data_IF_215646417577
#
_entry.id   IF_215646417577
#
_cell.length_a   1.000
_cell.length_b   1.000
_cell.length_c   1.000
_cell.angle_alpha   90.00
_cell.angle_beta   90.00
_cell.angle_gamma   90.00
#
_symmetry.space_group_name_H-M   'P 1'
#
loop_
_entity.id
_entity.type
_entity.pdbx_description
1 polymer ?
#
# COMPACT_ATOMS: atom_id res chain seq x y z
N UNK A 1 -49.86 -7.71 -49.15
CA UNK A 1 -48.34 -9.21 -48.28
C UNK A 1 -47.12 -8.65 -48.80
N UNK A 2 -46.63 -8.06 -49.97
CA UNK A 2 -45.29 -7.25 -50.27
C UNK A 2 -45.15 -5.83 -49.25
N UNK A 3 -45.94 -4.97 -48.97
CA UNK A 3 -45.68 -3.68 -48.18
C UNK A 3 -45.54 -4.14 -46.47
N UNK A 4 -46.60 -5.58 -45.97
CA UNK A 4 -46.10 -5.87 -44.51
C UNK A 4 -44.38 -6.82 -44.62
N UNK A 5 -44.24 -7.38 -45.41
CA UNK A 5 -43.00 -7.67 -45.26
C UNK A 5 -41.21 -7.06 -45.73
N UNK A 6 -42.14 -5.94 -46.82
CA UNK A 6 -41.10 -4.82 -46.48
C UNK A 6 -40.29 -4.37 -45.45
N UNK A 7 -41.93 -3.83 -44.88
CA UNK A 7 -41.84 -3.20 -43.44
C UNK A 7 -41.14 -4.15 -42.21
N UNK A 8 -41.16 -5.52 -42.40
CA UNK A 8 -40.52 -6.16 -40.88
C UNK A 8 -38.74 -6.27 -41.33
N UNK A 9 -38.86 -6.21 -42.46
CA UNK A 9 -37.28 -6.18 -42.89
C UNK A 9 -36.81 -5.05 -42.84
N UNK A 10 -37.32 -3.81 -42.56
CA UNK A 10 -36.68 -2.43 -41.76
C UNK A 10 -36.47 -2.32 -40.79
N UNK A 11 -37.72 -2.94 -40.06
CA UNK A 11 -37.57 -3.38 -38.80
C UNK A 11 -36.48 -3.68 -37.70
N UNK A 12 -36.19 -5.00 -38.49
CA UNK A 12 -35.35 -5.96 -38.13
C UNK A 12 -33.99 -5.29 -38.00
N UNK A 13 -33.83 -4.71 -39.04
CA UNK A 13 -32.54 -4.45 -40.08
C UNK A 13 -31.60 -2.83 -39.20
N UNK A 14 -33.41 -1.88 -38.38
CA UNK A 14 -33.15 -0.97 -37.97
C UNK A 14 -32.45 -1.47 -36.08
N UNK A 15 -33.16 -2.59 -36.12
CA UNK A 15 -32.66 -3.11 -34.59
C UNK A 15 -32.00 -4.02 -34.45
N UNK A 16 -31.50 -4.66 -35.47
CA UNK A 16 -29.84 -5.75 -36.07
C UNK A 16 -29.10 -3.84 -35.73
N UNK A 17 -29.05 -2.94 -36.38
CA UNK A 17 -28.07 -1.99 -36.81
C UNK A 17 -28.11 -1.36 -35.45
N UNK A 18 -29.33 -1.42 -34.57
CA UNK A 18 -29.22 -0.35 -33.31
C UNK A 18 -28.52 -1.50 -32.00
N UNK A 19 -28.91 -2.77 -32.11
CA UNK A 19 -28.01 -3.87 -31.31
C UNK A 19 -26.70 -3.48 -31.47
N UNK A 20 -26.27 -3.50 -32.70
CA UNK A 20 -25.05 -3.86 -33.22
C UNK A 20 -23.93 -2.60 -32.31
N UNK A 21 -24.14 -1.38 -32.78
CA UNK A 21 -23.61 -0.30 -32.36
C UNK A 21 -23.62 0.34 -30.89
N UNK A 22 -24.77 -0.61 -30.07
CA UNK A 22 -24.85 0.14 -28.88
C UNK A 22 -24.32 -1.11 -28.06
N UNK A 23 -24.40 -2.54 -28.37
CA UNK A 23 -23.38 -3.78 -27.83
C UNK A 23 -21.66 -3.46 -28.27
N UNK A 24 -21.82 -2.24 -28.70
CA UNK A 24 -19.83 -2.75 -29.25
C UNK A 24 -18.62 -3.14 -28.34
N UNK A 25 -18.18 -3.76 -28.40
CA UNK A 25 -16.92 -4.82 -28.07
C UNK A 25 -16.61 -4.20 -26.91
N UNK A 26 -17.25 -4.67 -25.46
CA UNK A 26 -16.95 -4.51 -24.36
C UNK A 26 -15.75 -4.42 -24.18
N UNK A 27 -14.69 -3.68 -24.34
CA UNK A 27 -13.05 -3.88 -24.15
C UNK A 27 -13.16 -3.99 -22.42
N UNK A 28 -13.81 -3.13 -22.19
CA UNK A 28 -13.87 -3.12 -20.60
C UNK A 28 -15.10 -4.40 -19.58
N UNK A 29 -14.58 -5.20 -20.11
CA UNK A 29 -15.74 -6.62 -19.28
C UNK A 29 -15.26 -6.22 -17.68
N UNK A 30 -15.55 -5.63 -16.80
CA UNK A 30 -15.22 -5.98 -15.59
C UNK A 30 -14.80 -7.31 -15.08
N UNK A 31 -14.03 -7.97 -15.48
CA UNK A 31 -13.48 -9.47 -15.26
C UNK A 31 -12.65 -8.81 -14.09
N UNK A 32 -12.17 -10.69 -13.54
CA UNK A 32 -11.35 -11.01 -12.23
C UNK A 32 -10.36 -9.94 -11.96
N UNK A 33 -9.87 -9.15 -12.95
CA UNK A 33 -8.59 -8.17 -12.61
C UNK A 33 -8.50 -6.73 -12.56
N UNK A 34 -9.95 -6.11 -12.93
CA UNK A 34 -9.78 -4.66 -12.05
C UNK A 34 -11.12 -4.59 -11.10
N UNK A 35 -10.17 -3.94 -9.83
CA UNK A 35 -10.93 -3.80 -8.98
C UNK A 35 -11.95 -2.98 -9.38
N UNK A 36 -13.22 -2.97 -8.53
CA UNK A 36 -14.37 -1.61 -9.27
C UNK A 36 -14.32 -1.42 -10.26
N UNK A 37 -15.90 -1.28 -11.04
CA UNK A 37 -16.27 -0.36 -12.45
C UNK A 37 -15.91 0.87 -12.46
N UNK A 38 -15.44 1.37 -11.57
CA UNK A 38 -14.63 2.68 -11.53
C UNK A 38 -13.18 3.15 -11.69
N UNK A 39 -12.78 2.21 -11.92
CA UNK A 39 -11.01 1.84 -12.36
C UNK A 39 -10.82 2.91 -13.10
N UNK A 40 -11.39 3.35 -14.12
CA UNK A 40 -11.17 4.59 -15.28
C UNK A 40 -11.25 5.71 -14.56
N UNK A 41 -11.60 6.23 -13.46
CA UNK A 41 -12.21 7.04 -12.94
C UNK A 41 -11.15 7.56 -11.72
N UNK A 42 -9.85 7.05 -11.70
CA UNK A 42 -8.55 6.88 -11.18
C UNK A 42 -7.91 7.24 -11.17
N UNK A 43 -6.92 8.32 -11.04
CA UNK A 43 -5.66 7.85 -12.08
C UNK A 43 -5.06 7.21 -11.84
N UNK A 44 -3.64 6.63 -12.37
CA UNK A 44 -2.70 5.70 -11.94
C UNK A 44 -1.73 6.00 -10.97
N UNK A 45 -1.61 5.82 -9.83
CA UNK A 45 -1.18 6.54 -9.05
C UNK A 45 0.13 5.33 -8.57
N UNK A 46 1.67 6.38 -9.46
CA UNK A 46 2.84 5.65 -9.36
C UNK A 46 3.18 5.22 -8.02
N UNK A 47 3.75 4.21 -7.94
CA UNK A 47 4.50 3.49 -6.97
C UNK A 47 6.00 3.26 -7.40
N UNK A 48 7.00 3.80 -6.27
CA UNK A 48 8.54 3.55 -6.71
C UNK A 48 8.46 2.21 -6.64
N UNK A 49 9.58 1.12 -7.72
CA UNK A 49 9.75 0.11 -6.97
C UNK A 49 10.29 -0.46 -5.83
N UNK A 50 9.69 -1.30 -5.54
CA UNK A 50 10.03 -1.29 -4.24
C UNK A 50 11.81 -1.92 -3.56
N UNK A 51 12.11 -1.79 -2.75
CA UNK A 51 13.88 -1.71 -2.63
C UNK A 51 13.98 -3.42 -2.64
N UNK A 52 15.26 -3.51 -3.37
CA UNK A 52 15.64 -4.76 -3.37
C UNK A 52 15.41 -5.72 -2.39
N UNK A 53 15.25 -5.13 -1.10
CA UNK A 53 15.50 -5.80 0.14
C UNK A 53 14.56 -5.36 1.01
N UNK A 54 13.97 -6.35 1.76
CA UNK A 54 12.47 -5.42 2.56
C UNK A 54 13.14 -5.16 3.93
N UNK A 55 14.67 -5.68 4.41
CA UNK A 55 14.74 -5.46 5.68
C UNK A 55 16.09 -4.30 5.44
N UNK A 56 16.56 -3.19 5.47
CA UNK A 56 17.74 -2.41 5.15
C UNK A 56 18.41 -2.71 5.90
N UNK A 57 17.98 -2.27 7.86
CA UNK A 57 18.68 -2.79 8.54
C UNK A 57 19.30 -3.69 8.94
N UNK A 58 19.02 -4.89 8.33
CA UNK A 58 19.13 -6.41 8.78
C UNK A 58 20.41 -6.69 7.42
N UNK A 59 19.82 -6.37 6.56
CA UNK A 59 20.73 -5.97 5.58
C UNK A 59 22.44 -5.49 5.91
N UNK A 60 22.09 -4.41 6.32
CA UNK A 60 23.45 -4.00 6.68
C UNK A 60 23.76 -4.07 7.96
N UNK A 61 22.77 -4.92 9.00
CA UNK A 61 23.90 -6.10 9.90
C UNK A 61 24.54 -7.07 9.54
N UNK A 62 24.14 -7.66 8.18
CA UNK A 62 25.16 -8.74 7.37
C UNK A 62 26.33 -8.65 7.05
N UNK A 63 26.40 -6.71 6.09
CA UNK A 63 27.27 -6.70 5.11
C UNK A 63 28.41 -5.66 6.38
N UNK A 64 27.90 -5.55 7.71
CA UNK A 64 28.81 -4.89 8.14
C UNK A 64 29.79 -5.97 9.10
N UNK A 65 31.22 -5.63 8.45
CA UNK A 65 32.21 -6.16 8.99
C UNK A 65 32.53 -6.58 10.08
N UNK A 66 32.46 -5.49 10.86
CA UNK A 66 32.71 -5.38 12.17
C UNK A 66 31.80 -5.98 13.16
N UNK A 67 30.37 -5.85 12.58
CA UNK A 67 29.05 -6.86 13.38
C UNK A 67 29.62 -8.05 12.74
N UNK A 68 30.25 -9.14 12.02
CA UNK A 68 30.81 -10.30 11.78
C UNK A 68 31.99 -10.69 12.11
N UNK A 69 32.62 -9.64 13.04
CA UNK A 69 34.15 -10.00 13.74
C UNK A 69 33.50 -10.22 14.91
N UNK A 70 32.58 -9.43 15.54
CA UNK A 70 31.49 -9.64 17.33
C UNK A 70 30.69 -11.03 17.04
N UNK A 71 29.94 -11.37 16.20
CA UNK A 71 29.55 -12.59 15.92
C UNK A 71 30.61 -13.86 16.07
N UNK A 72 31.32 -13.93 15.04
CA UNK A 72 32.26 -14.93 14.88
C UNK A 72 33.53 -14.99 15.76
N UNK A 73 34.04 -14.07 16.64
CA UNK A 73 35.09 -13.72 17.94
C UNK A 73 34.07 -13.86 19.25
N UNK A 74 33.45 -14.75 19.58
CA UNK A 74 32.56 -14.70 20.58
C UNK A 74 33.37 -14.72 22.04
N UNK A 75 33.42 -13.33 22.44
CA UNK A 75 33.99 -13.55 23.89
C UNK A 75 33.32 -12.22 24.14
N UNK A 76 32.70 -11.41 25.39
CA UNK A 76 32.80 -10.86 26.01
C UNK A 76 31.31 -9.87 25.77
N UNK A 77 30.21 -9.76 26.46
CA UNK A 77 29.17 -9.30 27.28
C UNK A 77 29.62 -8.42 28.37
N UNK A 78 30.85 -7.48 28.49
CA UNK A 78 31.35 -6.84 29.25
C UNK A 78 29.16 -6.57 30.03
N UNK A 79 29.18 -7.35 31.73
CA UNK A 79 28.15 -7.03 32.53
C UNK A 79 27.99 -5.11 32.60
N UNK A 80 26.77 -5.17 32.27
CA UNK A 80 26.06 -3.38 32.15
C UNK A 80 26.07 -3.42 33.72
N UNK A 81 27.52 -2.57 34.25
CA UNK A 81 26.85 -2.11 35.58
C UNK A 81 25.91 -1.68 36.00
N UNK A 82 25.09 -1.75 37.09
CA UNK A 82 23.92 -1.27 37.52
C UNK A 82 23.99 -0.02 37.38
N UNK A 83 23.13 1.06 36.85
CA UNK A 83 22.96 2.67 37.09
C UNK A 83 23.14 2.98 38.41
N UNK A 84 23.90 3.80 38.82
CA UNK A 84 24.08 4.45 40.39
C UNK A 84 22.67 5.06 40.25
N UNK A 85 22.10 5.31 41.45
CA UNK A 85 21.00 6.05 42.18
C UNK A 85 21.08 7.31 41.52
N UNK A 86 20.32 8.09 40.61
CA UNK A 86 20.13 9.63 40.22
C UNK A 86 19.35 10.28 41.65
N UNK A 87 20.97 11.37 42.16
CA UNK A 87 19.70 12.04 43.20
C UNK A 87 19.01 13.02 42.30
N UNK A 88 18.03 13.07 43.13
CA UNK A 88 16.45 14.07 43.07
C UNK A 88 17.09 15.25 43.70
N UNK A 89 16.50 16.41 42.96
CA UNK A 89 16.98 17.35 43.26
C UNK A 89 15.95 17.81 43.94
N UNK A 90 15.97 18.32 45.45
CA UNK A 90 15.13 18.55 46.55
C UNK A 90 13.69 19.66 45.59
N UNK A 91 12.98 19.27 46.35
CA UNK A 91 11.65 20.36 45.47
C UNK A 91 11.90 21.87 46.85
N UNK A 92 11.66 23.01 46.13
CA UNK A 92 11.44 23.83 46.95
C UNK A 92 10.30 23.98 47.98
N UNK A 93 10.64 24.31 49.56
CA UNK A 93 9.97 24.56 50.41
C UNK A 93 9.42 25.56 50.17
N UNK A 94 7.87 25.68 49.77
CA UNK A 94 7.14 26.59 50.25
C UNK A 94 6.33 27.32 51.20
N UNK A 95 6.18 28.89 51.24
CA UNK A 95 6.52 29.54 52.14
C UNK A 95 6.00 29.84 53.58
N UNK A 96 6.45 30.22 54.81
CA UNK A 96 5.74 29.81 56.32
C UNK A 96 4.73 31.21 56.33
N UNK A 97 3.36 31.17 56.70
CA UNK A 97 2.71 32.13 57.32
C UNK A 97 1.17 32.01 57.28
N UNK A 98 -0.17 31.98 58.21
CA UNK A 98 -0.26 32.27 58.98
C UNK A 98 -2.15 32.38 58.79
N UNK A 99 -3.22 32.84 59.75
CA UNK A 99 -2.84 33.62 61.28
C UNK A 99 -2.97 32.50 62.07
#
# INVERSE_FOLDING_TARGET
MRTNRRWAVSVAAFLGLGLTCASGCQTVMGGMTLPSGRYLDHYPQYFAPDPAFPLPRELNSMEDPDGAARRNGGLGAAPVAPAAPVPVPGGPGGPIGGP
#
